data_IF_765283785487
#
_entry.id   IF_765283785487
#
_cell.length_a   1.000
_cell.length_b   1.000
_cell.length_c   1.000
_cell.angle_alpha   90.00
_cell.angle_beta   90.00
_cell.angle_gamma   90.00
#
_symmetry.space_group_name_H-M   'P 1'
#
loop_
_entity.id
_entity.type
_entity.pdbx_description
1 polymer ?
#
# COMPACT_ATOMS: atom_id res chain seq x y z
N UNK A 1 -3.63 -37.98 22.85
CA UNK A 1 -4.10 -37.16 21.60
C UNK A 1 -3.30 -36.04 22.07
N UNK A 2 -2.41 -35.54 20.65
CA UNK A 2 -2.06 -34.61 20.46
C UNK A 2 -2.90 -32.86 20.05
N UNK A 3 -2.05 -31.43 20.49
CA UNK A 3 -2.64 -31.00 20.68
C UNK A 3 -2.91 -30.33 19.43
N UNK A 4 -2.21 -31.03 18.27
CA UNK A 4 -2.44 -30.32 16.53
C UNK A 4 -3.61 -31.21 16.67
N UNK A 5 -4.23 -32.46 16.75
CA UNK A 5 -5.55 -32.73 16.58
C UNK A 5 -6.72 -32.27 16.98
N UNK A 6 -6.70 -31.73 18.27
CA UNK A 6 -7.80 -30.96 18.55
C UNK A 6 -7.88 -29.31 17.96
N UNK A 7 -6.87 -28.89 17.83
CA UNK A 7 -6.47 -27.79 16.68
C UNK A 7 -7.44 -27.93 15.60
N UNK A 8 -7.03 -28.54 14.80
CA UNK A 8 -7.36 -29.05 13.77
C UNK A 8 -8.92 -29.40 13.75
N UNK A 9 -9.44 -30.40 14.20
CA UNK A 9 -10.84 -30.50 14.93
C UNK A 9 -11.77 -29.63 14.84
N UNK A 10 -11.34 -28.45 15.95
CA UNK A 10 -11.36 -27.80 16.04
C UNK A 10 -12.14 -26.17 14.84
N UNK A 11 -10.96 -26.13 14.32
CA UNK A 11 -11.03 -25.46 12.85
C UNK A 11 -12.49 -26.30 11.95
N UNK A 12 -12.12 -27.38 11.98
CA UNK A 12 -13.35 -27.90 10.89
C UNK A 12 -14.65 -27.81 10.85
N UNK A 13 -15.29 -27.43 12.43
CA UNK A 13 -15.93 -27.72 13.46
C UNK A 13 -16.49 -26.01 12.94
N UNK A 14 -15.52 -25.41 13.24
CA UNK A 14 -15.77 -23.79 12.53
C UNK A 14 -15.97 -23.25 11.62
N UNK A 15 -15.48 -24.17 10.39
CA UNK A 15 -15.57 -23.98 9.16
C UNK A 15 -16.80 -24.45 8.79
N UNK A 16 -17.38 -25.90 9.46
CA UNK A 16 -19.14 -26.52 9.05
C UNK A 16 -19.52 -25.87 9.67
N UNK A 17 -19.70 -24.75 10.59
CA UNK A 17 -20.58 -23.94 11.24
C UNK A 17 -21.00 -22.40 10.52
N UNK A 18 -19.81 -22.27 9.75
CA UNK A 18 -19.87 -21.23 9.01
C UNK A 18 -20.28 -21.18 7.94
N UNK A 19 -20.20 -22.38 7.01
CA UNK A 19 -20.75 -22.89 6.07
C UNK A 19 -22.10 -22.80 6.25
N UNK A 20 -22.70 -23.46 7.39
CA UNK A 20 -24.49 -23.75 7.83
C UNK A 20 -25.29 -22.42 7.87
N UNK A 21 -24.17 -21.35 8.18
CA UNK A 21 -25.11 -20.14 8.09
C UNK A 21 -25.43 -19.09 7.26
N UNK A 22 -24.21 -19.68 5.65
CA UNK A 22 -24.46 -19.05 4.60
C UNK A 22 -25.37 -19.62 3.31
N UNK A 23 -26.41 -20.28 3.61
CA UNK A 23 -26.95 -21.10 2.80
C UNK A 23 -28.53 -19.94 2.95
N UNK A 24 -28.98 -19.42 1.78
CA UNK A 24 -29.51 -19.20 1.25
C UNK A 24 -31.11 -19.63 1.79
N UNK A 25 -31.65 -18.75 2.56
CA UNK A 25 -33.60 -19.21 2.82
C UNK A 25 -34.41 -19.18 1.39
N UNK A 26 -34.84 -20.40 0.70
CA UNK A 26 -35.66 -20.24 -0.48
C UNK A 26 -36.61 -19.04 -0.26
N UNK A 27 -36.66 -17.75 -1.25
CA UNK A 27 -37.49 -16.41 -1.01
C UNK A 27 -38.70 -17.30 -1.79
N UNK A 28 -40.11 -17.61 -0.56
CA UNK A 28 -41.16 -17.78 -1.45
C UNK A 28 -41.68 -17.00 -3.15
N UNK A 29 -42.62 -17.76 -3.59
CA UNK A 29 -43.24 -16.55 -4.65
C UNK A 29 -43.73 -15.04 -4.38
N UNK A 30 -43.40 -14.42 -5.00
CA UNK A 30 -44.16 -12.39 -4.37
C UNK A 30 -45.14 -13.06 -5.68
N UNK A 31 -46.56 -12.98 -5.20
CA UNK A 31 -47.45 -12.30 -6.04
C UNK A 31 -47.02 -10.97 -6.75
N UNK A 32 -47.88 -10.75 -8.28
CA UNK A 32 -47.64 -9.39 -8.42
C UNK A 32 -48.69 -8.65 -8.13
N UNK A 33 -48.56 -7.17 -7.81
CA UNK A 33 -49.34 -6.31 -7.33
C UNK A 33 -49.96 -5.95 -8.76
N UNK A 34 -50.91 -5.57 -8.78
CA UNK A 34 -51.94 -5.15 -9.91
C UNK A 34 -51.90 -4.03 -10.66
N UNK A 35 -51.91 -4.05 -11.67
CA UNK A 35 -51.51 -2.70 -12.76
C UNK A 35 -52.41 -1.58 -12.68
N UNK A 36 -52.71 0.15 -12.85
CA UNK A 36 -53.87 0.87 -12.63
C UNK A 36 -54.25 0.38 -13.79
N UNK A 37 -55.82 0.46 -14.09
CA UNK A 37 -56.74 0.41 -14.89
C UNK A 37 -56.38 1.66 -15.96
N UNK A 38 -56.81 1.22 -17.20
CA UNK A 38 -56.78 2.68 -18.27
C UNK A 38 -57.67 2.05 -18.54
N UNK A 39 -59.09 3.55 -18.02
CA UNK A 39 -60.03 3.98 -18.72
C UNK A 39 -60.51 4.13 -20.50
N UNK A 40 -60.97 3.68 -21.21
CA UNK A 40 -61.05 3.83 -22.51
C UNK A 40 -62.29 4.80 -22.75
N UNK A 41 -62.19 5.70 -23.54
CA UNK A 41 -63.53 6.71 -23.61
C UNK A 41 -64.20 6.18 -25.03
N UNK A 42 -65.63 6.73 -24.44
CA UNK A 42 -66.66 6.74 -25.19
C UNK A 42 -67.58 7.49 -25.09
N UNK A 43 -68.80 8.06 -26.14
CA UNK A 43 -68.95 9.02 -26.88
C UNK A 43 -69.92 10.20 -26.60
N UNK A 44 -70.12 11.15 -27.20
CA UNK A 44 -70.68 12.42 -26.89
C UNK A 44 -72.05 12.01 -27.26
N UNK A 45 -73.05 12.61 -26.57
CA UNK A 45 -74.35 12.99 -26.98
C UNK A 45 -74.64 14.41 -26.00
N UNK A 46 -75.51 15.17 -26.75
CA UNK A 46 -76.00 16.75 -27.11
C UNK A 46 -76.22 17.53 -25.88
N UNK A 47 -76.19 18.56 -25.54
CA UNK A 47 -77.50 19.22 -25.10
C UNK A 47 -78.90 19.58 -25.57
N UNK A 48 -79.66 20.15 -24.91
CA UNK A 48 -80.07 21.29 -24.61
C UNK A 48 -80.57 21.79 -22.83
N UNK A 49 -80.26 22.78 -22.99
CA UNK A 49 -81.19 23.90 -22.16
C UNK A 49 -81.18 24.04 -20.75
N UNK A 50 -80.95 25.31 -20.06
CA UNK A 50 -81.51 25.79 -19.01
C UNK A 50 -82.91 25.99 -18.57
N UNK A 51 -83.19 25.73 -16.96
CA UNK A 51 -83.86 26.80 -16.98
C UNK A 51 -83.24 27.17 -15.39
N UNK A 52 -83.26 28.72 -14.62
CA UNK A 52 -83.33 29.19 -13.28
C UNK A 52 -82.73 28.48 -12.40
N UNK A 53 -81.83 29.43 -11.66
CA UNK A 53 -81.97 30.25 -10.13
C UNK A 53 -82.31 29.01 -9.06
N UNK A 54 -81.43 29.03 -7.71
CA UNK A 54 -81.44 28.97 -6.62
C UNK A 54 -80.57 29.18 -5.81
N UNK A 55 -80.50 30.57 -5.28
CA UNK A 55 -79.94 31.09 -4.50
C UNK A 55 -79.02 30.05 -3.75
N UNK A 56 -77.94 30.04 -3.21
CA UNK A 56 -76.93 29.05 -2.77
C UNK A 56 -75.91 30.10 -1.73
N UNK A 57 -76.44 29.87 -0.46
CA UNK A 57 -75.37 30.59 0.08
C UNK A 57 -74.23 30.07 0.96
N UNK A 58 -73.40 31.10 0.27
CA UNK A 58 -72.22 30.37 0.33
C UNK A 58 -71.28 31.10 1.98
N UNK A 59 -71.57 29.33 2.51
CA UNK A 59 -70.75 29.92 4.19
C UNK A 59 -69.32 29.90 4.04
N UNK A 60 -68.69 30.89 3.48
CA UNK A 60 -67.18 31.49 3.41
C UNK A 60 -66.45 30.56 4.70
N UNK A 61 -65.84 29.33 4.57
CA UNK A 61 -65.09 28.84 5.30
C UNK A 61 -64.05 29.30 4.77
N UNK A 62 -63.35 30.45 5.97
CA UNK A 62 -61.55 31.00 5.68
C UNK A 62 -61.07 30.18 6.38
N UNK A 63 -60.47 29.47 5.53
CA UNK A 63 -59.24 27.99 6.05
C UNK A 63 -58.25 29.28 5.21
N UNK A 64 -57.60 30.15 5.46
CA UNK A 64 -56.61 30.64 4.96
C UNK A 64 -55.21 30.41 6.16
N UNK A 65 -55.29 29.12 6.49
CA UNK A 65 -53.89 28.38 6.81
C UNK A 65 -52.63 28.80 5.80
N UNK A 66 -52.13 30.21 5.40
CA UNK A 66 -50.80 30.72 4.95
C UNK A 66 -49.97 29.62 5.39
N UNK A 67 -49.49 28.23 4.27
CA UNK A 67 -48.30 27.79 4.45
C UNK A 67 -46.90 28.26 4.34
N UNK A 68 -46.60 29.16 5.53
CA UNK A 68 -45.20 29.39 5.71
C UNK A 68 -44.45 28.46 4.70
N UNK A 69 -43.79 29.17 3.64
CA UNK A 69 -42.98 28.59 2.97
C UNK A 69 -41.49 28.26 3.68
N UNK A 70 -41.76 26.40 3.67
CA UNK A 70 -40.18 26.21 4.76
C UNK A 70 -39.06 26.52 3.52
N UNK A 71 -38.41 27.22 4.49
CA UNK A 71 -36.62 27.66 3.78
C UNK A 71 -35.86 26.62 4.93
N UNK A 72 -35.23 26.09 3.62
CA UNK A 72 -33.91 25.78 4.52
C UNK A 72 -32.74 26.33 5.11
N UNK A 73 -32.57 27.35 4.48
CA UNK A 73 -32.00 28.98 5.22
C UNK A 73 -32.44 29.11 6.79
N UNK A 74 -33.59 28.90 7.19
CA UNK A 74 -33.98 29.36 7.91
C UNK A 74 -33.53 28.09 9.70
N UNK A 75 -33.79 27.02 8.74
CA UNK A 75 -33.03 25.65 9.39
C UNK A 75 -31.57 24.97 9.93
N UNK A 76 -30.74 25.65 8.60
CA UNK A 76 -29.20 25.27 8.83
C UNK A 76 -28.63 26.60 9.21
N UNK A 77 -27.61 25.92 10.09
CA UNK A 77 -26.57 26.83 10.91
C UNK A 77 -25.97 26.08 11.16
N UNK A 78 -24.69 27.16 11.23
CA UNK A 78 -23.12 26.78 11.45
C UNK A 78 -22.81 26.31 12.98
N UNK A 79 -23.56 27.36 13.87
CA UNK A 79 -23.66 26.05 15.22
C UNK A 79 -24.44 25.03 15.32
N UNK A 80 -24.13 23.80 15.70
CA UNK A 80 -24.56 22.90 15.53
C UNK A 80 -25.52 22.36 16.46
N UNK A 81 -25.36 23.01 17.69
CA UNK A 81 -26.23 23.02 18.46
C UNK A 81 -27.96 24.06 18.03
N UNK A 82 -27.62 24.83 17.38
CA UNK A 82 -28.59 25.32 16.71
C UNK A 82 -29.44 24.92 15.64
N UNK A 83 -28.63 24.47 15.01
CA UNK A 83 -29.04 23.19 13.79
C UNK A 83 -30.32 22.29 14.14
N UNK A 84 -29.52 21.23 15.48
CA UNK A 84 -30.13 20.45 15.91
C UNK A 84 -31.72 20.94 16.31
N UNK A 85 -31.54 22.23 17.06
CA UNK A 85 -33.08 22.52 17.74
C UNK A 85 -33.48 23.19 16.63
N UNK A 86 -33.31 23.36 15.59
CA UNK A 86 -34.27 23.83 14.31
C UNK A 86 -34.82 22.55 13.64
N UNK A 87 -33.83 21.53 13.57
CA UNK A 87 -34.81 20.40 13.10
C UNK A 87 -35.74 19.93 14.40
N UNK A 88 -35.15 20.13 15.86
CA UNK A 88 -35.99 19.10 16.62
C UNK A 88 -37.73 20.05 16.27
N UNK A 89 -37.88 21.73 15.94
CA UNK A 89 -38.41 22.26 16.41
C UNK A 89 -39.41 22.15 14.98
N UNK A 90 -39.08 21.70 13.83
CA UNK A 90 -39.54 21.49 12.56
C UNK A 90 -40.25 20.08 12.85
N UNK A 91 -40.30 19.33 13.77
CA UNK A 91 -40.57 18.16 14.08
C UNK A 91 -39.90 16.75 13.48
N UNK A 92 -38.56 17.08 12.81
CA UNK A 92 -37.57 15.75 12.66
C UNK A 92 -37.42 14.69 13.12
N UNK A 93 -37.52 13.69 12.82
CA UNK A 93 -36.86 12.38 14.07
C UNK A 93 -35.94 12.30 14.16
N UNK A 94 -35.69 12.11 15.42
CA UNK A 94 -34.01 11.87 16.18
C UNK A 94 -33.06 11.33 15.04
N UNK A 95 -32.94 9.81 14.69
CA UNK A 95 -32.29 9.46 13.92
C UNK A 95 -32.01 10.36 12.72
N UNK A 96 -33.17 10.38 11.90
CA UNK A 96 -32.78 11.72 10.69
C UNK A 96 -31.63 13.02 11.23
N UNK A 97 -32.12 13.77 12.49
CA UNK A 97 -31.38 14.66 13.35
C UNK A 97 -29.57 13.92 12.92
N UNK A 98 -29.51 12.39 13.67
CA UNK A 98 -28.74 11.64 13.48
C UNK A 98 -27.66 11.84 12.84
N UNK A 99 -28.52 11.44 11.67
CA UNK A 99 -28.31 11.17 10.05
C UNK A 99 -27.47 12.69 9.14
N UNK A 100 -28.48 13.21 9.31
CA UNK A 100 -28.06 14.91 8.80
C UNK A 100 -26.31 15.31 9.80
N UNK A 101 -26.53 15.34 10.51
CA UNK A 101 -25.53 15.92 11.70
C UNK A 101 -24.14 15.01 11.21
N UNK A 102 -24.65 13.91 11.70
CA UNK A 102 -23.17 13.13 11.55
C UNK A 102 -22.90 13.37 9.65
N UNK A 103 -23.89 13.44 8.92
CA UNK A 103 -22.83 13.39 7.31
C UNK A 103 -22.47 14.99 7.32
N UNK A 104 -23.15 15.73 7.96
CA UNK A 104 -22.58 17.33 7.86
C UNK A 104 -20.90 17.48 8.50
N UNK A 105 -20.76 16.87 9.83
CA UNK A 105 -19.79 17.10 10.49
C UNK A 105 -18.68 16.32 9.77
N UNK A 106 -19.20 14.98 9.17
CA UNK A 106 -18.26 14.16 8.48
C UNK A 106 -17.57 15.02 7.12
N UNK A 107 -18.66 15.49 6.12
CA UNK A 107 -17.51 16.10 5.32
C UNK A 107 -17.25 17.53 5.88
N UNK A 108 -17.28 18.25 6.86
CA UNK A 108 -16.28 19.30 7.39
C UNK A 108 -14.82 18.60 7.96
N UNK A 109 -14.91 17.75 8.55
CA UNK A 109 -13.21 16.65 8.93
C UNK A 109 -13.21 16.36 7.23
N UNK A 110 -14.01 15.86 6.26
CA UNK A 110 -13.36 15.25 4.94
C UNK A 110 -12.71 16.57 4.20
N UNK A 111 -13.26 17.91 4.59
CA UNK A 111 -12.47 18.80 3.95
C UNK A 111 -11.25 19.35 4.53
N UNK A 112 -11.22 19.44 5.79
CA UNK A 112 -10.20 19.27 7.03
C UNK A 112 -8.89 18.13 6.87
N UNK A 113 -9.31 16.89 6.41
CA UNK A 113 -7.97 16.04 5.98
C UNK A 113 -7.63 16.64 4.45
N UNK A 114 -8.75 16.73 3.45
CA UNK A 114 -8.27 16.70 2.20
C UNK A 114 -7.32 18.59 2.15
N UNK A 115 -7.32 19.36 3.33
CA UNK A 115 -6.62 20.54 3.21
C UNK A 115 -5.06 19.93 3.98
N UNK A 116 -5.17 18.72 5.16
CA UNK A 116 -4.18 18.32 5.47
C UNK A 116 -3.26 18.01 4.51
N UNK A 117 -3.81 17.02 3.85
CA UNK A 117 -3.14 16.33 2.80
C UNK A 117 -2.28 16.62 1.86
N UNK A 118 -2.93 17.61 1.40
CA UNK A 118 -1.69 18.92 0.98
C UNK A 118 -2.31 18.97 -0.90
N UNK A 119 -1.02 19.69 -1.45
CA UNK A 119 -1.01 18.62 -3.31
C UNK A 119 -0.76 17.84 -3.10
N UNK A 120 -1.38 17.25 -4.14
CA UNK A 120 -1.76 15.65 -4.35
C UNK A 120 0.21 15.29 -5.12
N UNK A 121 1.19 14.49 -4.34
CA UNK A 121 1.85 14.62 -4.91
C UNK A 121 2.55 13.74 -5.83
N UNK A 122 2.78 14.20 -6.84
CA UNK A 122 2.86 13.14 -8.30
C UNK A 122 4.10 11.68 -7.55
N UNK A 123 3.38 10.68 -7.93
CA UNK A 123 4.48 9.19 -7.51
C UNK A 123 6.08 9.51 -7.88
N UNK A 124 6.57 9.36 -7.64
CA UNK A 124 8.45 9.49 -7.34
C UNK A 124 8.81 7.76 -8.16
N UNK A 125 8.52 7.38 -9.37
CA UNK A 125 8.31 6.45 -8.84
C UNK A 125 10.47 5.89 -8.79
N UNK A 126 11.28 6.31 -8.82
CA UNK A 126 12.55 6.84 -8.88
C UNK A 126 13.24 6.37 -7.12
N UNK A 127 12.19 6.69 -6.49
CA UNK A 127 12.55 6.42 -4.57
C UNK A 127 12.18 5.37 -4.20
N UNK A 128 13.08 4.64 -3.15
CA UNK A 128 12.44 3.65 -2.48
C UNK A 128 11.52 3.16 -1.73
N UNK A 129 10.54 2.41 -2.06
CA UNK A 129 9.59 2.25 -1.17
C UNK A 129 8.85 1.38 -1.94
N UNK A 130 7.61 0.11 -1.01
CA UNK A 130 7.04 -0.47 -1.49
C UNK A 130 5.75 0.03 -2.10
N UNK A 131 5.40 -0.74 -3.22
CA UNK A 131 4.40 -0.29 -3.91
C UNK A 131 3.45 0.12 -3.54
N UNK A 132 2.57 -0.28 -2.31
CA UNK A 132 1.74 -0.11 -1.75
C UNK A 132 2.46 0.44 -0.07
N UNK A 133 3.41 0.85 0.48
CA UNK A 133 3.67 1.28 1.91
C UNK A 133 4.66 2.93 0.83
N UNK A 134 4.28 3.62 0.49
CA UNK A 134 5.11 4.86 0.88
C UNK A 134 5.27 5.21 1.88
N UNK A 135 6.21 6.09 2.28
CA UNK A 135 6.58 6.23 3.75
C UNK A 135 5.69 6.90 4.40
N UNK A 136 5.08 6.25 5.31
CA UNK A 136 3.81 6.71 6.42
C UNK A 136 4.55 8.12 7.00
N UNK A 137 4.49 8.99 6.58
CA UNK A 137 4.67 10.25 7.15
C UNK A 137 4.07 10.39 8.68
N UNK A 138 4.60 10.58 9.66
CA UNK A 138 4.72 10.01 10.80
C UNK A 138 3.48 10.86 11.57
N UNK A 139 4.25 12.24 11.00
CA UNK A 139 3.86 13.20 11.70
C UNK A 139 1.96 13.49 11.05
N UNK A 140 2.22 13.46 9.86
CA UNK A 140 1.00 13.22 9.01
C UNK A 140 -0.13 12.18 9.60
N UNK A 141 0.32 10.80 9.75
CA UNK A 141 -0.53 10.04 10.72
C UNK A 141 -0.76 10.19 11.99
N UNK A 142 0.16 11.26 12.79
CA UNK A 142 -0.88 11.93 13.91
C UNK A 142 -1.79 12.74 13.68
N UNK A 143 -1.46 13.74 13.07
CA UNK A 143 -2.44 14.83 12.52
C UNK A 143 -3.23 14.19 12.01
N UNK A 144 -3.64 13.51 11.25
CA UNK A 144 -4.80 12.40 10.32
C UNK A 144 -5.79 11.89 11.82
N UNK A 145 -4.81 11.48 12.87
CA UNK A 145 -5.31 10.75 14.25
C UNK A 145 -6.20 11.91 14.83
N UNK A 146 -5.43 12.82 15.20
CA UNK A 146 -5.75 13.97 16.17
C UNK A 146 -7.53 14.30 15.45
N UNK A 147 -7.19 14.58 14.04
CA UNK A 147 -8.65 15.20 13.54
C UNK A 147 -9.63 13.89 13.72
N UNK A 148 -9.72 12.74 13.65
CA UNK A 148 -10.40 11.68 13.90
C UNK A 148 -10.82 11.58 15.48
N UNK A 149 -9.74 12.11 15.73
CA UNK A 149 -10.40 12.62 17.54
C UNK A 149 -11.04 13.49 17.81
N UNK A 150 -11.23 14.58 17.13
CA UNK A 150 -11.96 15.89 17.44
C UNK A 150 -12.91 15.60 16.57
N UNK A 151 -13.40 14.93 15.82
CA UNK A 151 -14.60 14.48 14.93
C UNK A 151 -15.50 13.85 16.00
N UNK A 152 -15.09 12.56 16.65
CA UNK A 152 -15.36 11.73 17.30
C UNK A 152 -16.04 12.31 18.86
N UNK A 153 -15.14 13.18 19.49
CA UNK A 153 -15.53 13.81 20.36
C UNK A 153 -16.66 15.20 20.10
N UNK A 154 -16.38 15.53 18.79
CA UNK A 154 -17.89 16.48 18.50
C UNK A 154 -18.96 15.74 18.22
N UNK A 155 -18.76 14.35 17.75
CA UNK A 155 -20.43 13.78 17.52
C UNK A 155 -20.46 13.28 18.43
N UNK A 156 -20.03 13.13 19.62
CA UNK A 156 -20.32 12.63 20.89
C UNK A 156 -21.00 13.74 21.88
N UNK A 157 -19.96 14.84 21.54
CA UNK A 157 -20.76 16.18 22.67
C UNK A 157 -22.26 16.40 22.00
N UNK A 158 -22.49 16.39 20.77
CA UNK A 158 -23.65 16.73 19.88
C UNK A 158 -25.39 15.36 20.05
N UNK A 159 -24.42 14.80 19.89
CA UNK A 159 -25.00 13.27 19.75
C UNK A 159 -25.73 12.34 20.74
N UNK A 160 -24.50 12.51 21.80
CA UNK A 160 -24.23 11.51 22.95
C UNK A 160 -23.86 10.42 23.12
N UNK A 161 -23.47 10.37 21.29
CA UNK A 161 -22.59 9.00 21.34
C UNK A 161 -22.10 8.80 19.78
N UNK A 162 -21.06 8.82 19.55
CA UNK A 162 -20.43 9.15 18.37
C UNK A 162 -20.44 7.31 17.25
N UNK A 163 -20.86 7.58 16.11
CA UNK A 163 -20.53 6.23 15.18
C UNK A 163 -19.21 5.64 15.48
N UNK A 164 -19.30 4.46 15.43
CA UNK A 164 -18.43 3.38 15.32
C UNK A 164 -17.42 4.15 13.83
N UNK A 165 -16.72 5.02 13.64
CA UNK A 165 -15.65 5.11 12.89
C UNK A 165 -14.82 4.36 12.70
N UNK A 166 -15.41 3.17 11.66
CA UNK A 166 -14.67 2.09 11.04
C UNK A 166 -13.52 2.84 10.68
N UNK A 167 -12.22 2.79 10.86
CA UNK A 167 -10.62 3.09 10.09
C UNK A 167 -11.02 3.10 8.78
N UNK A 168 -11.11 3.78 7.73
CA UNK A 168 -11.14 3.23 6.33
C UNK A 168 -9.67 3.22 5.73
N UNK A 169 -9.43 1.70 6.52
CA UNK A 169 -8.16 0.83 5.87
C UNK A 169 -7.94 1.07 4.76
N UNK A 170 -9.01 1.41 3.68
CA UNK A 170 -9.07 1.36 2.29
C UNK A 170 -8.70 3.08 1.46
N UNK A 171 -9.13 3.91 1.88
CA UNK A 171 -9.07 4.86 2.24
C UNK A 171 -7.67 5.35 1.29
N UNK A 172 -6.39 4.97 2.11
CA UNK A 172 -4.77 5.10 2.52
C UNK A 172 -4.56 4.41 0.78
N UNK A 173 -5.05 2.98 0.92
CA UNK A 173 -4.87 2.17 -0.31
C UNK A 173 -5.23 3.04 -1.83
N UNK A 174 -6.64 3.36 -1.51
CA UNK A 174 -7.17 4.14 -2.37
C UNK A 174 -6.16 5.55 -3.15
N UNK A 175 -5.74 5.92 -1.95
CA UNK A 175 -5.00 7.18 -2.63
C UNK A 175 -3.90 6.95 -3.10
N UNK A 176 -3.39 5.89 -2.86
CA UNK A 176 -2.02 5.64 -3.27
C UNK A 176 -2.40 4.93 -4.89
N UNK A 177 -3.26 4.14 -4.69
CA UNK A 177 -3.63 4.00 -6.53
C UNK A 177 -3.57 4.94 -7.24
N UNK A 178 -4.66 5.74 -6.83
CA UNK A 178 -4.74 6.98 -7.64
C UNK A 178 -3.41 7.58 -8.00
N UNK A 179 -2.34 7.77 -6.98
CA UNK A 179 -1.37 8.48 -7.34
C UNK A 179 -0.99 7.97 -8.35
N UNK A 180 -0.81 6.27 -8.53
CA UNK A 180 0.34 5.19 -9.09
C UNK A 180 -0.33 5.59 -10.48
N UNK A 181 -1.61 5.34 -11.12
CA UNK A 181 -2.65 5.98 -11.76
C UNK A 181 -2.98 7.09 -12.69
N UNK A 182 -2.22 7.90 -12.11
CA UNK A 182 -2.14 9.75 -12.50
C UNK A 182 -1.61 9.63 -14.11
N UNK A 183 -1.43 8.73 -14.52
CA UNK A 183 -0.69 9.37 -15.75
C UNK A 183 -1.98 8.48 -16.73
N UNK A 184 -2.29 7.69 -16.31
CA UNK A 184 -3.59 7.31 -17.26
C UNK A 184 -5.02 8.04 -17.39
N UNK A 185 -5.73 8.53 -18.61
CA UNK A 185 -7.25 8.72 -18.51
C UNK A 185 -7.73 7.64 -17.71
N UNK A 186 -9.23 7.79 -17.41
CA UNK A 186 -10.09 6.91 -16.57
C UNK A 186 -10.47 6.05 -17.65
N UNK A 187 -10.94 5.74 -18.75
CA UNK A 187 -11.10 5.00 -19.58
C UNK A 187 -9.70 4.08 -19.83
N UNK A 188 -8.95 4.47 -19.54
CA UNK A 188 -7.83 3.29 -20.24
C UNK A 188 -7.66 2.80 -18.61
N UNK A 189 -7.49 3.35 -17.64
CA UNK A 189 -7.01 3.29 -16.43
C UNK A 189 -8.34 1.97 -16.28
N UNK A 190 -9.57 2.23 -16.48
CA UNK A 190 -10.07 0.90 -15.95
C UNK A 190 -9.83 -0.61 -16.74
N UNK A 191 -9.53 -0.28 -17.88
CA UNK A 191 -8.82 -1.42 -18.88
C UNK A 191 -7.67 -2.18 -18.19
N UNK A 192 -6.58 -1.21 -17.61
CA UNK A 192 -5.44 -1.62 -17.62
C UNK A 192 -5.40 -2.03 -16.27
N UNK A 193 -6.61 -1.60 -14.83
CA UNK A 193 -7.00 -2.39 -13.76
C UNK A 193 -7.70 -3.85 -14.34
N UNK A 194 -8.40 -3.95 -14.90
CA UNK A 194 -9.10 -5.39 -15.61
C UNK A 194 -8.27 -6.32 -15.82
N UNK A 195 -6.99 -6.13 -16.75
CA UNK A 195 -5.86 -6.84 -16.74
C UNK A 195 -5.20 -7.32 -16.02
N UNK A 196 -4.94 -6.21 -15.00
CA UNK A 196 -3.82 -6.50 -13.36
C UNK A 196 -4.40 -7.54 -12.78
N UNK A 197 -6.10 -7.20 -12.78
CA UNK A 197 -7.15 -8.22 -11.75
C UNK A 197 -7.45 -9.49 -12.68
N UNK A 198 -7.53 -10.07 -13.75
CA UNK A 198 -7.02 -11.09 -14.49
C UNK A 198 -5.67 -11.82 -14.41
N UNK A 199 -4.35 -11.01 -14.62
CA UNK A 199 -3.46 -11.13 -14.38
C UNK A 199 -3.16 -11.47 -13.06
N UNK A 200 -3.38 -11.41 -11.47
CA UNK A 200 -3.54 -11.79 -10.38
C UNK A 200 -4.43 -13.26 -10.13
N UNK A 201 -5.51 -12.88 -10.55
CA UNK A 201 -6.56 -14.13 -10.87
C UNK A 201 -5.47 -15.87 -11.74
N UNK A 202 -5.22 -14.94 -12.95
CA UNK A 202 -4.26 -16.50 -13.31
C UNK A 202 -2.93 -16.93 -12.47
N UNK A 203 -2.52 -15.77 -11.99
CA UNK A 203 -1.33 -16.00 -10.96
C UNK A 203 -1.69 -16.80 -9.76
N UNK A 204 -2.92 -16.44 -8.69
CA UNK A 204 -3.56 -17.20 -7.85
C UNK A 204 -3.92 -18.38 -8.90
N UNK A 205 -4.27 -19.02 -9.60
CA UNK A 205 -4.30 -20.38 -10.31
C UNK A 205 -3.14 -21.19 -10.22
N UNK A 206 -2.13 -20.13 -11.10
CA UNK A 206 -0.68 -21.28 -11.28
C UNK A 206 -0.33 -21.76 -9.71
N UNK A 207 -0.10 -20.46 -8.69
CA UNK A 207 0.04 -21.15 -7.55
C UNK A 207 -0.53 -21.51 -6.88
N UNK A 208 -2.01 -22.39 -7.12
CA UNK A 208 -2.53 -23.12 -5.99
C UNK A 208 -2.46 -24.58 -6.54
N UNK A 209 -1.77 -25.28 -7.81
CA UNK A 209 -1.70 -26.27 -7.88
C UNK A 209 0.04 -26.71 -7.43
N UNK A 210 0.08 -26.06 -6.37
CA UNK A 210 1.82 -26.42 -6.06
C UNK A 210 2.69 -25.30 -6.22
N UNK A 211 3.93 -25.93 -6.05
CA UNK A 211 5.09 -25.16 -6.12
C UNK A 211 5.15 -24.12 -7.63
N UNK A 212 5.13 -23.06 -7.83
CA UNK A 212 4.62 -22.44 -9.15
C UNK A 212 5.69 -22.81 -9.85
N UNK A 213 5.40 -23.23 -11.60
CA UNK A 213 5.75 -23.40 -12.39
C UNK A 213 6.67 -22.36 -13.22
N UNK A 214 7.98 -21.97 -13.14
CA UNK A 214 8.65 -20.52 -13.31
C UNK A 214 7.45 -19.92 -15.29
N UNK A 215 7.85 -21.13 -16.19
CA UNK A 215 7.51 -20.60 -17.39
C UNK A 215 5.72 -20.21 -17.64
N UNK A 216 5.00 -21.01 -16.74
CA UNK A 216 4.00 -20.62 -16.36
C UNK A 216 3.57 -19.23 -15.87
N UNK A 217 4.71 -18.95 -14.97
CA UNK A 217 4.44 -17.45 -14.20
C UNK A 217 4.63 -16.38 -14.95
N UNK A 218 6.21 -16.58 -16.11
CA UNK A 218 6.23 -15.91 -16.92
C UNK A 218 5.29 -15.79 -18.33
N UNK A 219 4.47 -16.21 -18.59
CA UNK A 219 3.37 -16.36 -19.60
C UNK A 219 2.62 -15.61 -19.27
N UNK A 220 1.98 -15.73 -17.71
CA UNK A 220 0.94 -14.94 -17.48
C UNK A 220 1.00 -13.70 -17.48
N UNK A 221 2.29 -13.33 -16.76
CA UNK A 221 3.44 -11.85 -16.72
C UNK A 221 3.68 -11.26 -18.15
N UNK A 222 3.79 -12.23 -19.21
CA UNK A 222 3.85 -11.79 -20.64
C UNK A 222 2.93 -11.77 -21.58
N UNK A 223 1.53 -12.56 -20.99
CA UNK A 223 0.27 -12.00 -21.69
C UNK A 223 -0.80 -11.22 -21.52
N UNK A 224 -0.44 -10.46 -19.70
CA UNK A 224 -0.67 -9.19 -19.17
C UNK A 224 -0.25 -8.32 -19.96
N UNK A 225 1.24 -8.22 -19.88
CA UNK A 225 2.18 -6.87 -20.65
C UNK A 225 1.67 -7.06 -21.94
N UNK A 226 1.64 -7.79 -22.71
CA UNK A 226 1.04 -7.82 -24.17
C UNK A 226 -0.41 -7.25 -24.19
N UNK A 227 -1.43 -7.60 -23.39
CA UNK A 227 -2.43 -7.03 -22.79
C UNK A 227 -2.82 -5.79 -22.99
N UNK A 228 -1.89 -5.19 -22.08
CA UNK A 228 -1.61 -3.34 -21.65
C UNK A 228 -1.20 -2.53 -22.52
N UNK A 229 -0.01 -3.38 -23.45
CA UNK A 229 0.87 -2.50 -24.49
C UNK A 229 -0.41 -2.32 -25.54
N UNK A 230 -1.91 -3.12 -25.66
CA UNK A 230 -2.65 -2.62 -26.60
C UNK A 230 -3.27 -2.03 -26.47
N UNK A 231 -3.51 -1.26 -24.93
CA UNK A 231 -4.41 -0.17 -24.37
C UNK A 231 -3.92 0.71 -24.53
N UNK A 232 -1.96 0.87 -24.26
CA UNK A 232 -1.54 1.97 -24.10
C UNK A 232 -0.78 2.47 -25.17
N UNK A 233 -0.35 3.77 -25.09
CA UNK A 233 0.59 4.34 -26.00
C UNK A 233 2.16 3.75 -25.76
N UNK A 234 3.44 3.53 -26.39
CA UNK A 234 4.66 3.48 -25.78
C UNK A 234 5.33 4.10 -24.52
N UNK A 235 4.92 5.74 -24.60
CA UNK A 235 4.61 6.48 -23.72
C UNK A 235 3.76 5.67 -22.19
N UNK A 236 2.72 5.59 -22.19
CA UNK A 236 2.02 5.18 -21.34
C UNK A 236 2.55 4.58 -21.08
N UNK A 237 3.08 3.20 -21.92
CA UNK A 237 3.92 1.72 -21.57
C UNK A 237 5.01 1.81 -20.72
N UNK A 238 5.84 2.90 -20.87
CA UNK A 238 6.74 2.92 -20.35
C UNK A 238 6.59 3.67 -19.12
N UNK A 239 5.60 4.29 -18.52
CA UNK A 239 5.35 5.21 -17.44
C UNK A 239 4.63 3.90 -16.48
N UNK A 240 3.73 2.78 -17.36
CA UNK A 240 2.97 1.97 -16.07
C UNK A 240 4.01 1.08 -16.08
N UNK A 241 5.64 0.88 -16.87
CA UNK A 241 6.70 -0.01 -16.98
C UNK A 241 7.21 0.37 -15.34
N UNK A 242 7.13 1.63 -15.32
CA UNK A 242 8.35 2.58 -14.34
C UNK A 242 7.86 1.96 -13.00
N UNK A 243 6.43 2.11 -12.90
CA UNK A 243 5.25 2.14 -11.82
C UNK A 243 4.82 0.41 -11.33
N UNK A 244 4.54 -0.19 -12.35
CA UNK A 244 4.05 -1.55 -12.35
C UNK A 244 4.93 -2.73 -12.38
N UNK A 245 6.26 -2.29 -13.24
CA UNK A 245 7.13 -3.93 -13.74
C UNK A 245 7.45 -4.42 -12.49
N UNK A 246 8.22 -5.56 -12.39
CA UNK A 246 8.46 -6.22 -11.88
C UNK A 246 10.38 -6.23 -11.38
N UNK A 247 10.62 -5.37 -12.85
CA UNK A 247 12.08 -4.88 -12.97
C UNK A 247 12.42 -3.26 -12.07
N UNK A 248 11.19 -2.77 -12.42
CA UNK A 248 11.10 -1.14 -11.43
C UNK A 248 10.63 -1.78 -9.91
N UNK A 249 10.04 -2.49 -9.53
CA UNK A 249 9.80 -2.73 -7.94
C UNK A 249 11.21 -3.58 -7.64
N UNK A 250 11.86 -4.41 -8.30
CA UNK A 250 13.50 -4.71 -8.10
C UNK A 250 14.06 -4.03 -7.85
N UNK A 251 14.55 -2.83 -8.78
CA UNK A 251 15.05 -1.62 -8.48
C UNK A 251 14.96 -0.58 -7.70
N UNK A 252 13.90 -0.36 -6.93
CA UNK A 252 13.55 0.61 -5.66
C UNK A 252 14.04 0.04 -4.31
N UNK A 253 14.14 -1.58 -4.52
CA UNK A 253 14.22 -2.13 -2.99
C UNK A 253 15.74 -2.56 -3.52
N UNK A 254 16.48 -2.78 -4.60
CA UNK A 254 18.01 -2.96 -4.67
C UNK A 254 18.94 -1.31 -4.61
N UNK A 255 18.63 -0.73 -5.20
CA UNK A 255 18.68 0.93 -5.62
C UNK A 255 18.34 1.60 -3.85
N UNK A 256 17.77 1.41 -2.91
CA UNK A 256 17.64 2.31 -2.08
C UNK A 256 18.68 2.81 -1.61
N UNK A 257 20.08 1.98 -0.98
CA UNK A 257 21.51 2.36 -0.91
C UNK A 257 22.31 3.74 -2.06
N UNK A 258 21.86 3.40 -3.38
CA UNK A 258 22.76 4.71 -4.24
C UNK A 258 21.89 5.50 -4.26
N UNK A 259 20.53 5.88 -4.03
CA UNK A 259 19.78 6.94 -4.01
C UNK A 259 19.55 7.42 -5.62
N UNK A 260 19.25 6.43 -6.28
CA UNK A 260 19.02 7.11 -7.54
C UNK A 260 18.38 8.45 -7.95
N UNK A 261 18.96 9.25 -8.77
CA UNK A 261 17.69 10.76 -9.15
C UNK A 261 17.08 9.78 -10.54
N UNK A 262 15.99 10.79 -10.73
CA UNK A 262 15.14 10.61 -11.90
C UNK A 262 15.77 9.90 -13.28
N UNK A 263 16.56 10.59 -13.49
CA UNK A 263 17.25 10.30 -14.99
C UNK A 263 18.42 9.01 -14.85
N UNK A 264 18.93 9.19 -14.01
CA UNK A 264 19.46 7.52 -13.73
C UNK A 264 18.62 6.48 -13.44
N UNK A 265 18.26 6.53 -12.60
CA UNK A 265 16.75 5.40 -12.40
C UNK A 265 16.00 5.44 -14.03
N UNK A 266 15.37 6.08 -14.87
CA UNK A 266 15.34 6.22 -16.15
C UNK A 266 16.23 5.32 -16.75
N UNK A 267 17.35 5.37 -16.88
CA UNK A 267 18.14 5.06 -17.84
C UNK A 267 18.57 3.72 -17.67
N UNK A 268 18.81 3.77 -16.25
CA UNK A 268 19.22 1.83 -15.68
C UNK A 268 17.98 1.18 -15.83
N UNK A 269 16.68 1.43 -16.00
CA UNK A 269 15.26 0.89 -15.92
C UNK A 269 15.65 0.33 -17.50
N UNK A 270 15.46 0.80 -18.46
CA UNK A 270 15.68 0.57 -19.99
C UNK A 270 16.43 -0.58 -20.10
N UNK A 271 17.50 -0.15 -19.85
CA UNK A 271 18.87 -0.96 -19.62
C UNK A 271 18.67 -1.79 -18.79
N UNK A 272 18.28 -2.08 -17.92
CA UNK A 272 17.98 -3.68 -16.94
C UNK A 272 15.87 -4.33 -17.81
N UNK A 273 15.80 -3.48 -18.15
CA UNK A 273 14.22 -4.36 -18.27
C UNK A 273 14.44 -5.26 -20.03
N UNK A 274 15.31 -4.36 -20.93
CA UNK A 274 15.83 -4.57 -21.73
C UNK A 274 16.63 -5.91 -21.65
N UNK A 275 17.23 -5.88 -20.80
CA UNK A 275 18.02 -7.43 -20.35
C UNK A 275 16.88 -8.36 -20.10
N UNK A 276 16.41 -7.87 -18.58
CA UNK A 276 15.34 -8.54 -18.10
C UNK A 276 13.75 -9.26 -19.21
N UNK A 277 13.87 -8.60 -20.41
CA UNK A 277 12.62 -9.22 -21.05
C UNK A 277 13.59 -10.26 -21.63
N UNK A 278 14.76 -10.16 -22.44
CA UNK A 278 15.68 -11.43 -22.96
C UNK A 278 15.26 -12.52 -22.19
N UNK A 279 15.76 -12.66 -21.41
CA UNK A 279 16.59 -13.44 -19.96
C UNK A 279 15.41 -14.04 -19.23
N UNK A 280 14.21 -13.10 -18.97
CA UNK A 280 13.04 -13.78 -18.34
C UNK A 280 12.93 -12.55 -17.10
N UNK A 281 14.05 -12.06 -16.82
CA UNK A 281 14.40 -11.71 -15.19
C UNK A 281 14.24 -12.40 -13.90
N UNK A 282 13.41 -12.23 -12.89
CA UNK A 282 12.99 -12.61 -11.87
C UNK A 282 12.85 -14.25 -11.62
N UNK A 283 11.93 -13.88 -12.72
CA UNK A 283 11.48 -15.85 -13.29
C UNK A 283 12.19 -16.66 -13.83
N UNK A 284 13.40 -15.89 -14.90
CA UNK A 284 14.10 -16.25 -16.35
C UNK A 284 15.22 -17.07 -16.02
N UNK A 285 15.86 -17.01 -15.00
CA UNK A 285 17.76 -17.29 -14.91
C UNK A 285 17.87 -18.53 -14.23
N UNK A 286 16.95 -19.52 -13.41
CA UNK A 286 17.44 -20.49 -12.96
C UNK A 286 18.19 -21.52 -13.63
N UNK A 287 17.34 -22.19 -14.78
CA UNK A 287 17.03 -22.87 -15.43
C UNK A 287 18.06 -23.45 -16.80
N UNK A 288 18.85 -21.78 -17.30
CA UNK A 288 19.93 -21.60 -18.65
C UNK A 288 20.63 -22.80 -18.64
N UNK A 289 21.04 -23.37 -19.60
CA UNK A 289 22.10 -24.49 -19.56
C UNK A 289 23.10 -23.71 -20.69
N UNK A 290 24.42 -24.59 -21.13
CA UNK A 290 24.92 -24.50 -22.36
C UNK A 290 24.90 -22.89 -22.81
N UNK A 291 24.95 -22.84 -24.10
CA UNK A 291 25.27 -21.74 -25.13
C UNK A 291 23.90 -20.37 -24.33
N UNK A 292 22.97 -20.38 -24.12
CA UNK A 292 22.06 -19.82 -23.86
C UNK A 292 22.61 -19.05 -21.97
N UNK A 293 23.64 -19.75 -21.58
CA UNK A 293 23.98 -19.33 -20.21
C UNK A 293 24.95 -18.84 -20.38
N UNK A 294 25.98 -19.12 -21.68
CA UNK A 294 27.26 -18.67 -22.32
C UNK A 294 26.77 -16.34 -22.80
N UNK A 295 25.56 -16.90 -23.30
CA UNK A 295 25.04 -16.02 -24.00
C UNK A 295 24.74 -14.68 -22.89
N UNK A 296 23.56 -15.30 -21.95
CA UNK A 296 23.19 -14.19 -20.20
C UNK A 296 24.30 -13.62 -19.67
N UNK A 297 25.03 -14.71 -19.73
CA UNK A 297 26.63 -14.13 -18.98
C UNK A 297 27.83 -12.87 -19.77
N UNK A 298 27.62 -12.72 -20.91
CA UNK A 298 28.14 -11.96 -22.04
C UNK A 298 27.34 -11.22 -21.98
N UNK A 299 25.32 -11.18 -22.02
CA UNK A 299 24.71 -10.08 -21.64
C UNK A 299 24.86 -9.52 -20.31
N UNK A 300 25.28 -10.10 -18.95
CA UNK A 300 25.16 -9.36 -17.44
C UNK A 300 26.18 -8.42 -17.74
N UNK A 301 27.22 -8.62 -18.34
CA UNK A 301 29.21 -8.37 -18.52
C UNK A 301 28.66 -6.98 -18.97
N UNK A 302 28.15 -7.21 -20.51
CA UNK A 302 27.75 -5.80 -21.14
C UNK A 302 26.76 -4.76 -20.43
N UNK A 303 25.76 -5.39 -19.74
CA UNK A 303 24.61 -4.71 -19.07
C UNK A 303 25.63 -3.66 -17.93
N UNK A 304 27.01 -4.72 -17.57
CA UNK A 304 27.66 -4.06 -16.27
C UNK A 304 28.33 -3.23 -16.53
N UNK A 305 28.82 -3.30 -17.79
CA UNK A 305 29.78 -2.53 -18.15
C UNK A 305 28.89 -0.99 -18.70
N UNK A 306 28.11 -1.45 -19.79
CA UNK A 306 26.93 -0.11 -19.74
C UNK A 306 26.81 0.80 -18.82
N UNK A 307 26.57 0.21 -17.65
CA UNK A 307 26.14 1.10 -16.08
C UNK A 307 27.04 1.61 -16.10
N UNK A 308 28.40 0.94 -15.77
CA UNK A 308 29.68 1.49 -15.51
C UNK A 308 30.07 2.80 -16.50
N UNK A 309 29.97 2.48 -17.72
CA UNK A 309 30.58 3.85 -18.29
C UNK A 309 29.11 5.13 -18.73
N UNK A 310 27.88 4.83 -17.98
CA UNK A 310 27.03 5.91 -18.06
C UNK A 310 26.88 6.35 -16.30
N UNK A 311 27.35 5.68 -15.81
CA UNK A 311 27.36 6.58 -14.53
C UNK A 311 28.84 6.95 -13.49
N UNK A 312 29.85 6.56 -14.29
CA UNK A 312 31.07 6.83 -14.22
C UNK A 312 31.54 6.21 -13.01
N UNK A 313 32.94 6.36 -12.82
CA UNK A 313 33.74 5.40 -11.48
C UNK A 313 33.29 5.49 -10.22
N UNK A 314 32.90 6.78 -9.79
CA UNK A 314 32.48 7.19 -8.51
C UNK A 314 31.13 6.73 -8.15
N UNK A 315 30.11 7.08 -8.93
CA UNK A 315 28.96 6.41 -9.08
C UNK A 315 28.72 4.97 -9.24
N UNK A 316 29.38 4.78 -10.33
CA UNK A 316 29.36 3.27 -10.50
C UNK A 316 29.54 2.47 -8.92
N UNK A 317 30.92 3.08 -8.44
CA UNK A 317 31.13 2.33 -7.18
C UNK A 317 29.86 2.39 -6.08
N UNK A 318 29.54 3.15 -6.11
CA UNK A 318 27.98 3.22 -4.92
C UNK A 318 26.94 2.51 -5.42
N UNK A 319 26.75 2.12 -6.72
CA UNK A 319 25.64 1.21 -7.14
C UNK A 319 26.10 -0.60 -7.04
N UNK A 320 27.75 0.00 -7.27
CA UNK A 320 28.10 -2.20 -6.69
C UNK A 320 27.80 -2.04 -5.24
N UNK A 321 28.37 -1.07 -4.81
CA UNK A 321 28.24 -1.12 -2.94
C UNK A 321 26.24 -1.08 -2.93
N UNK A 322 25.55 -0.89 -3.23
CA UNK A 322 23.93 -0.88 -3.34
C UNK A 322 23.53 -2.31 -3.33
N UNK A 323 24.78 -3.24 -4.06
CA UNK A 323 24.43 -4.18 -4.86
C UNK A 323 24.98 -5.74 -3.46
N UNK A 324 25.61 -4.50 -2.60
CA UNK A 324 25.78 -5.48 -0.95
C UNK A 324 24.44 -6.00 -0.29
N UNK A 325 24.59 -7.22 0.20
CA UNK A 325 23.41 -7.11 1.10
C UNK A 325 23.52 -7.16 2.63
N UNK A 326 24.92 -6.77 3.29
CA UNK A 326 25.75 -6.14 4.16
C UNK A 326 25.91 -4.95 4.09
N UNK A 327 26.11 -4.10 2.91
CA UNK A 327 25.14 -2.54 3.17
C UNK A 327 24.06 -2.37 3.03
N UNK A 328 23.07 -3.34 2.38
CA UNK A 328 22.08 -2.78 2.46
C UNK A 328 21.32 -3.11 4.34
N UNK A 329 21.77 -3.66 4.63
CA UNK A 329 21.27 -3.99 5.94
C UNK A 329 21.87 -2.82 7.16
N UNK A 330 23.09 -2.37 6.50
CA UNK A 330 23.31 -1.29 7.56
C UNK A 330 22.83 -0.14 7.33
N UNK A 331 21.88 0.18 5.46
CA UNK A 331 21.89 1.34 5.08
C UNK A 331 20.09 1.24 5.46
N UNK A 332 19.36 0.50 5.36
CA UNK A 332 18.26 0.33 5.97
C UNK A 332 18.36 0.67 7.87
N UNK A 333 19.27 -0.03 8.51
CA UNK A 333 19.42 0.69 9.77
C UNK A 333 19.74 1.97 10.01
N UNK A 334 20.44 2.66 9.22
CA UNK A 334 20.97 4.27 9.64
C UNK A 334 19.77 5.10 8.80
N UNK A 335 19.29 4.75 7.87
CA UNK A 335 17.40 5.63 7.36
C UNK A 335 16.82 5.50 8.83
N UNK A 336 16.50 4.60 9.18
CA UNK A 336 15.68 4.26 10.54
C UNK A 336 15.71 5.22 11.41
N UNK A 337 17.07 5.50 11.86
CA UNK A 337 17.58 6.39 12.75
C UNK A 337 17.99 8.19 12.23
N UNK A 338 17.63 8.36 11.08
CA UNK A 338 17.77 9.45 10.43
C UNK A 338 18.98 9.70 10.36
N UNK A 339 20.08 9.04 10.16
CA UNK A 339 21.38 8.98 10.13
C UNK A 339 22.26 9.31 8.71
N UNK A 340 21.28 9.26 8.03
CA UNK A 340 21.71 9.18 6.22
C UNK A 340 22.34 7.70 5.83
N UNK A 341 22.82 8.00 4.36
CA UNK A 341 23.74 6.92 3.98
C UNK A 341 25.06 7.19 4.34
N UNK A 342 25.84 8.23 4.35
CA UNK A 342 27.08 8.58 4.85
C UNK A 342 27.41 7.40 6.36
N UNK A 343 26.50 7.48 7.06
CA UNK A 343 26.76 6.48 8.15
C UNK A 343 26.55 5.09 7.95
N UNK A 344 25.87 4.62 6.76
CA UNK A 344 25.83 3.04 5.91
C UNK A 344 27.35 2.97 5.50
N UNK A 345 27.65 3.63 4.80
CA UNK A 345 28.95 3.39 4.00
C UNK A 345 30.09 3.70 5.21
N UNK A 346 29.80 4.51 6.30
CA UNK A 346 30.91 4.05 7.10
C UNK A 346 31.09 2.54 8.10
N UNK A 347 29.94 2.31 8.51
CA UNK A 347 29.86 0.86 8.98
C UNK A 347 30.09 -0.10 7.52
N UNK A 348 29.72 -0.40 6.36
CA UNK A 348 30.58 -0.92 5.64
C UNK A 348 31.87 -1.07 5.23
N UNK A 349 32.95 0.30 5.66
CA UNK A 349 34.00 0.60 5.05
C UNK A 349 34.58 -0.29 6.52
N UNK A 350 33.99 0.09 7.43
CA UNK A 350 34.54 -0.88 9.05
C UNK A 350 34.60 -1.96 8.81
N UNK A 351 33.21 -2.64 8.18
CA UNK A 351 33.41 -3.96 8.18
C UNK A 351 34.61 -4.58 6.77
N UNK A 352 34.40 -3.81 5.63
CA UNK A 352 35.71 -4.55 4.96
C UNK A 352 36.87 -4.41 6.08
N UNK A 353 37.34 -3.58 6.03
CA UNK A 353 38.91 -3.45 7.40
C UNK A 353 39.05 -4.69 8.02
N UNK A 354 37.93 -5.04 9.28
CA UNK A 354 37.75 -5.27 10.29
C UNK A 354 37.69 -7.40 9.36
N UNK A 355 37.12 -7.57 8.38
CA UNK A 355 37.72 -8.21 7.48
C UNK A 355 38.79 -8.87 7.23
N UNK A 356 38.97 -7.63 6.24
CA UNK A 356 40.50 -7.84 6.04
C UNK A 356 41.63 -8.59 7.27
N UNK A 357 41.17 -7.30 8.12
CA UNK A 357 42.56 -7.91 9.33
C UNK A 357 42.38 -9.20 9.93
N UNK A 358 40.94 -9.51 10.02
CA UNK A 358 40.84 -10.84 10.63
C UNK A 358 41.59 -12.10 9.62
N UNK A 359 41.21 -11.67 8.37
CA UNK A 359 41.91 -12.76 7.25
C UNK A 359 43.80 -12.54 7.65
N UNK A 360 44.03 -11.53 7.33
CA UNK A 360 45.82 -11.03 8.15
C UNK A 360 46.43 -12.12 9.30
N UNK A 361 45.22 -12.03 10.50
CA UNK A 361 45.40 -12.71 11.73
C UNK A 361 45.46 -14.31 11.62
N UNK A 362 44.54 -14.97 10.67
CA UNK A 362 43.85 -16.12 10.83
C UNK A 362 45.08 -16.84 9.86
N UNK A 363 45.79 -15.82 8.69
CA UNK A 363 46.90 -16.18 7.54
C UNK A 363 48.65 -16.18 8.31
N UNK A 364 48.22 -15.28 10.11
CA UNK A 364 49.59 -15.37 10.52
C UNK A 364 50.19 -16.44 11.00
N UNK A 365 51.35 -17.59 10.49
CA UNK A 365 51.91 -18.61 10.95
C UNK A 365 52.74 -18.15 12.03
N UNK A 366 53.10 -17.25 12.87
CA UNK A 366 53.62 -16.33 13.74
C UNK A 366 52.82 -16.21 15.23
N UNK A 367 51.67 -16.66 14.77
CA UNK A 367 50.34 -16.51 16.12
C UNK A 367 50.19 -17.66 17.12
N UNK A 368 50.36 -18.40 17.97
CA UNK A 368 49.74 -19.44 18.44
C UNK A 368 48.44 -19.44 18.25
N UNK A 369 47.42 -20.30 18.38
CA UNK A 369 46.03 -20.59 18.60
C UNK A 369 45.85 -20.12 19.77
N UNK A 370 46.43 -20.02 20.88
CA UNK A 370 45.52 -18.09 21.57
C UNK A 370 45.64 -17.02 21.69
N UNK A 371 46.64 -16.75 21.01
CA UNK A 371 47.02 -15.37 20.47
C UNK A 371 46.07 -15.25 19.37
N UNK A 372 46.12 -16.02 18.36
CA UNK A 372 45.05 -15.68 17.16
C UNK A 372 43.72 -15.53 17.41
N UNK A 373 43.08 -16.37 18.87
CA UNK A 373 42.05 -16.46 19.23
C UNK A 373 41.39 -15.27 20.23
N UNK A 374 42.45 -14.80 20.68
CA UNK A 374 42.43 -13.07 21.45
C UNK A 374 42.57 -12.27 20.71
N UNK A 375 43.48 -12.30 19.48
CA UNK A 375 43.39 -11.04 18.79
C UNK A 375 42.29 -11.19 17.78
N UNK A 376 41.56 -12.20 17.25
CA UNK A 376 39.70 -11.79 16.50
C UNK A 376 39.34 -11.53 17.52
N UNK A 377 39.05 -12.03 18.84
CA UNK A 377 38.32 -11.60 19.80
C UNK A 377 38.38 -9.51 19.83
N UNK A 378 39.66 -9.80 19.91
CA UNK A 378 39.54 -8.08 19.81
C UNK A 378 39.11 -7.22 18.70
N UNK A 379 39.62 -7.49 17.59
CA UNK A 379 39.30 -7.10 16.21
C UNK A 379 38.00 -6.98 16.40
N UNK A 380 37.04 -8.27 16.63
CA UNK A 380 35.40 -8.03 16.46
C UNK A 380 35.09 -7.23 17.67
N UNK A 381 35.29 -6.99 18.91
CA UNK A 381 34.63 -6.21 19.66
C UNK A 381 35.18 -4.20 19.30
N UNK A 382 36.43 -4.38 19.20
CA UNK A 382 36.24 -3.02 18.37
C UNK A 382 35.38 -2.74 17.36
N UNK A 383 35.21 -3.39 16.57
CA UNK A 383 33.78 -3.69 14.74
C UNK A 383 33.27 -3.03 16.00
N UNK A 384 33.00 -4.21 16.72
CA UNK A 384 31.37 -3.91 17.42
C UNK A 384 30.82 -2.71 18.01
N UNK A 385 32.00 -1.83 18.63
CA UNK A 385 31.77 -0.98 19.98
C UNK A 385 31.42 0.28 18.30
N UNK A 386 32.98 0.34 17.00
CA UNK A 386 32.90 0.96 16.34
C UNK A 386 31.42 1.16 15.08
N UNK A 387 30.90 0.19 14.69
CA UNK A 387 29.79 -0.13 13.90
C UNK A 387 28.62 0.66 15.15
N UNK A 388 28.67 0.54 16.48
CA UNK A 388 27.40 0.58 16.97
C UNK A 388 27.88 2.19 17.18
N UNK A 389 28.76 2.72 17.53
CA UNK A 389 29.00 4.14 17.42
C UNK A 389 28.78 5.17 16.50
N UNK A 390 29.23 4.25 15.23
CA UNK A 390 28.25 4.82 13.87
C UNK A 390 26.66 5.21 13.62
N UNK A 391 25.92 3.81 13.89
CA UNK A 391 24.55 3.48 13.99
C UNK A 391 23.95 3.87 14.58
N UNK A 392 24.49 4.05 15.96
CA UNK A 392 23.59 4.49 17.48
C UNK A 392 23.68 3.37 18.13
N UNK A 393 22.74 3.46 19.27
CA UNK A 393 22.66 2.53 20.05
C UNK A 393 21.13 1.46 19.42
N UNK A 394 20.10 2.41 19.21
CA UNK A 394 18.56 2.12 18.47
C UNK A 394 18.99 1.53 16.79
N UNK A 395 19.71 2.06 16.20
CA UNK A 395 20.20 1.76 15.47
C UNK A 395 20.91 0.19 14.97
N UNK A 396 21.96 0.18 15.61
CA UNK A 396 22.66 -1.16 16.08
C UNK A 396 21.28 -2.44 16.30
N UNK A 397 20.71 -1.98 17.69
CA UNK A 397 20.18 -2.91 18.32
C UNK A 397 19.02 -2.84 17.02
N UNK A 398 18.72 -2.43 16.14
CA UNK A 398 17.27 -3.05 14.71
C UNK A 398 18.37 -3.66 14.02
N UNK A 399 19.66 -3.44 13.58
CA UNK A 399 20.41 -3.78 12.39
C UNK A 399 20.73 -5.59 13.12
N UNK A 400 21.24 -5.91 14.62
CA UNK A 400 21.82 -6.85 15.23
C UNK A 400 20.16 -8.05 15.11
N UNK A 401 19.29 -6.95 15.35
CA UNK A 401 17.97 -8.07 15.64
C UNK A 401 17.16 -8.43 13.86
N UNK A 402 17.87 -7.60 12.82
CA UNK A 402 17.03 -8.45 11.62
C UNK A 402 18.62 -9.14 11.08
N UNK A 403 19.26 -9.79 11.76
CA UNK A 403 20.26 -10.35 11.94
C UNK A 403 21.57 -9.98 10.60
N UNK A 404 21.33 -8.65 10.77
CA UNK A 404 22.46 -8.03 10.52
C UNK A 404 23.76 -8.24 10.44
N UNK A 405 24.15 -7.62 11.59
CA UNK A 405 25.71 -7.90 12.52
C UNK A 405 25.88 -9.17 12.56
N UNK A 406 25.51 -10.61 11.47
CA UNK A 406 25.67 -11.92 11.78
C UNK A 406 27.19 -12.27 11.42
N UNK A 407 27.80 -11.64 10.58
CA UNK A 407 29.31 -11.33 9.91
C UNK A 407 30.15 -11.05 11.44
N UNK A 408 30.03 -10.53 12.14
CA UNK A 408 31.23 -10.08 13.09
C UNK A 408 31.24 -11.92 13.82
N UNK A 409 30.48 -12.81 13.67
CA UNK A 409 30.40 -14.20 14.20
C UNK A 409 31.36 -15.06 13.45
N UNK A 410 31.70 -14.14 12.30
CA UNK A 410 32.55 -14.83 11.09
C UNK A 410 33.98 -14.40 11.69
N UNK A 411 34.23 -12.91 11.88
CA UNK A 411 35.39 -12.79 12.95
C UNK A 411 35.78 -13.63 14.23
N UNK A 412 34.75 -13.52 15.15
CA UNK A 412 35.13 -14.51 16.23
C UNK A 412 33.99 -14.99 16.82
N UNK A 413 33.45 -16.06 17.13
CA UNK A 413 32.39 -16.52 17.60
C UNK A 413 31.85 -15.57 19.22
N UNK A 414 30.78 -15.89 19.17
CA UNK A 414 30.30 -15.11 20.75
C UNK A 414 31.31 -15.82 22.11
N UNK A 415 31.71 -15.07 23.14
CA UNK A 415 32.06 -15.59 24.14
C UNK A 415 30.93 -16.63 24.79
N UNK A 416 31.57 -17.56 25.14
CA UNK A 416 31.01 -18.67 25.92
C UNK A 416 30.51 -17.87 27.04
N UNK A 417 28.66 -18.18 27.03
CA UNK A 417 28.19 -17.54 28.51
C UNK A 417 28.96 -18.12 29.83
N UNK A 418 29.16 -17.08 31.07
CA UNK A 418 29.67 -17.54 31.60
C UNK A 418 28.76 -18.79 32.52
N UNK A 419 29.60 -19.48 32.64
CA UNK A 419 29.11 -20.96 33.98
C UNK A 419 28.65 -20.38 34.93
N UNK A 420 27.49 -20.64 35.03
CA UNK A 420 26.55 -20.40 36.37
C UNK A 420 27.74 -21.41 37.40
N UNK A 421 28.60 -20.42 37.90
CA UNK A 421 29.16 -21.24 39.16
C UNK A 421 28.25 -22.28 39.69
N UNK A 422 28.33 -23.39 40.53
CA UNK A 422 27.61 -24.11 41.34
C UNK A 422 27.63 -23.44 42.44
#
# INVERSE_FOLDING_TARGET
MSAKFLLILSLAINIALGAALLKPKPAGPVAPAPAPAATKPEPAKAAPASPAARTRTVTQVVTNTVAQKFDWNAVESEDYKKYIANLRSIGCPEETIRDIITADVSKLYEAKRKALAGPKKKYEFWKPGIMMGGAIDPERTEKERALNNEKRVLLTDLLGSAPEDKPDLLAGVASQLDAMFDFLPTEKRSKVMDVMQDMQTKLQKVMKNGAPDQEDMRKVMKDSETAIAAVLTPEEMLDYNLRFSVTANQMRMGLAGFEPNEQEFLELFKKRKAYDDEFGGAFGSANLKGEEKTKQDAAKKALDESVKSQLGDERYADYKRSEDFSYQAMFRAASREGLGKDAAVKAHDMKKVAEDQATKIRNDKNLSADQRTAALRGIRDETERSVKGVLGEKGFSSYERNNGAYWLKGISPDAPAPTKQP
#
